data_IF_907369682957
#
_entry.id   IF_907369682957
#
_cell.length_a   1.000
_cell.length_b   1.000
_cell.length_c   1.000
_cell.angle_alpha   90.00
_cell.angle_beta   90.00
_cell.angle_gamma   90.00
#
_symmetry.space_group_name_H-M   'P 1'
#
loop_
_entity.id
_entity.type
_entity.pdbx_description
1 polymer ?
#
# COMPACT_ATOMS: atom_id res chain seq x y z
N UNK A 1 -41.76 -8.73 53.75
CA UNK A 1 -41.89 -8.83 52.01
C UNK A 1 -42.05 -7.39 51.54
N UNK A 2 -41.43 -6.92 50.86
CA UNK A 2 -41.93 -6.17 50.09
C UNK A 2 -40.95 -6.13 48.32
N UNK A 3 -42.24 -5.91 47.67
CA UNK A 3 -42.08 -6.35 46.43
C UNK A 3 -41.13 -6.22 45.47
N UNK A 4 -40.31 -6.44 44.47
CA UNK A 4 -39.28 -6.24 43.77
C UNK A 4 -40.15 -5.75 42.55
N UNK A 5 -39.73 -4.12 42.56
CA UNK A 5 -40.28 -3.52 41.00
C UNK A 5 -39.21 -3.92 40.01
N UNK A 6 -39.62 -4.84 38.74
CA UNK A 6 -38.96 -4.93 37.59
C UNK A 6 -39.20 -3.55 37.25
N UNK A 7 -37.98 -3.13 36.50
CA UNK A 7 -37.76 -1.47 35.55
C UNK A 7 -38.24 -1.92 34.13
N UNK A 8 -39.25 -1.54 33.86
CA UNK A 8 -39.44 -1.99 32.44
C UNK A 8 -38.38 -1.21 31.46
N UNK A 9 -37.90 -2.23 30.54
CA UNK A 9 -36.70 -1.98 29.63
C UNK A 9 -37.94 -0.81 28.54
N UNK A 10 -37.36 0.77 28.18
CA UNK A 10 -38.14 1.64 27.17
C UNK A 10 -36.95 0.89 26.02
N UNK A 11 -37.55 0.14 25.29
CA UNK A 11 -37.38 -0.17 23.93
C UNK A 11 -37.39 1.49 22.70
N UNK A 12 -35.81 1.73 22.46
CA UNK A 12 -35.64 2.55 21.42
C UNK A 12 -35.92 1.90 20.20
N UNK A 13 -36.69 2.39 19.24
CA UNK A 13 -36.52 1.73 17.87
C UNK A 13 -35.99 2.95 17.10
N UNK A 14 -34.88 2.68 16.22
CA UNK A 14 -34.14 3.26 15.27
C UNK A 14 -34.52 3.14 13.51
N UNK A 15 -34.87 3.98 12.83
CA UNK A 15 -34.79 3.23 11.75
C UNK A 15 -33.65 3.47 10.40
N UNK A 16 -32.58 2.85 10.47
CA UNK A 16 -31.82 2.80 9.89
C UNK A 16 -31.67 2.74 8.09
N UNK A 17 -31.24 3.56 7.50
CA UNK A 17 -31.14 3.27 5.74
C UNK A 17 -30.17 2.65 5.64
N UNK A 18 -30.29 1.32 4.74
CA UNK A 18 -29.27 0.20 4.52
C UNK A 18 -29.37 0.04 3.45
N UNK A 19 -28.05 -0.25 3.03
CA UNK A 19 -27.88 -0.31 1.83
C UNK A 19 -27.16 -1.95 1.42
N UNK A 20 -28.40 -2.16 1.05
CA UNK A 20 -27.79 -3.87 1.20
C UNK A 20 -27.86 -4.27 0.02
N UNK A 21 -26.49 -5.31 -0.37
CA UNK A 21 -25.97 -6.10 -1.66
C UNK A 21 -26.86 -7.48 -1.86
N UNK A 22 -27.20 -7.62 -2.83
CA UNK A 22 -28.36 -8.22 -3.18
C UNK A 22 -27.47 -9.02 -4.47
N UNK A 23 -27.57 -10.39 -5.44
CA UNK A 23 -27.29 -11.04 -6.54
C UNK A 23 -27.61 -9.53 -7.92
N UNK A 24 -28.53 -9.37 -7.86
CA UNK A 24 -29.56 -8.16 -8.56
C UNK A 24 -29.10 -6.63 -8.39
N UNK A 25 -28.06 -6.45 -7.36
CA UNK A 25 -27.41 -5.10 -7.31
C UNK A 25 -27.54 -4.90 -5.56
N UNK A 26 -27.10 -3.28 -5.89
CA UNK A 26 -27.08 -2.83 -4.28
C UNK A 26 -28.71 -2.01 -4.43
N UNK A 27 -29.28 -2.19 -2.95
CA UNK A 27 -30.90 -1.55 -2.67
C UNK A 27 -30.81 -1.19 -1.48
N UNK A 28 -31.30 -0.23 -1.80
CA UNK A 28 -31.51 0.80 -0.32
C UNK A 28 -33.34 0.18 0.41
N UNK A 29 -33.22 -0.28 1.62
CA UNK A 29 -33.99 -0.62 2.41
C UNK A 29 -33.94 0.08 3.43
N UNK A 30 -34.99 0.83 3.83
CA UNK A 30 -35.27 1.47 5.56
C UNK A 30 -35.33 -0.30 6.25
N UNK A 31 -34.50 -0.08 7.56
CA UNK A 31 -34.40 -1.46 8.56
C UNK A 31 -34.92 -0.85 9.51
N UNK A 32 -35.95 -0.98 10.60
CA UNK A 32 -35.92 -0.76 12.37
C UNK A 32 -35.06 -1.47 12.99
N UNK A 33 -34.14 -1.27 13.77
CA UNK A 33 -33.32 -1.40 14.78
C UNK A 33 -33.81 -1.62 16.25
N UNK A 34 -33.83 -2.41 17.05
CA UNK A 34 -34.54 -2.24 18.18
C UNK A 34 -33.26 -2.22 19.11
N UNK A 35 -33.03 -1.14 20.01
CA UNK A 35 -31.66 -0.91 20.69
C UNK A 35 -30.44 -0.53 20.49
N UNK A 36 -30.32 0.34 19.48
CA UNK A 36 -29.01 -0.11 18.42
C UNK A 36 -28.01 0.91 19.55
N UNK A 37 -26.72 0.72 19.46
CA UNK A 37 -25.66 1.03 20.25
C UNK A 37 -25.59 2.33 20.33
N UNK A 38 -25.88 3.45 21.39
CA UNK A 38 -26.34 4.85 21.13
C UNK A 38 -24.49 5.39 21.05
N UNK A 39 -23.91 4.99 21.72
CA UNK A 39 -22.27 5.53 22.27
C UNK A 39 -21.24 4.60 22.16
N UNK A 40 -19.78 5.38 21.52
CA UNK A 40 -18.90 4.56 21.50
C UNK A 40 -18.09 4.08 22.66
N UNK A 41 -18.35 3.88 23.55
CA UNK A 41 -18.38 2.95 24.84
C UNK A 41 -19.28 1.80 25.19
N UNK A 42 -20.46 1.79 24.42
CA UNK A 42 -21.25 0.84 24.08
C UNK A 42 -20.93 -0.36 23.25
N UNK A 43 -20.34 0.61 22.02
CA UNK A 43 -20.43 -0.41 20.82
C UNK A 43 -19.14 -0.91 21.08
N UNK A 44 -18.11 -0.67 21.90
CA UNK A 44 -16.72 -1.39 22.20
C UNK A 44 -17.25 -2.49 23.07
N UNK A 45 -18.00 -2.27 23.97
CA UNK A 45 -18.51 -3.33 24.80
C UNK A 45 -18.84 -4.27 24.18
N UNK A 46 -19.65 -4.43 22.96
CA UNK A 46 -20.12 -5.64 22.14
C UNK A 46 -19.30 -6.97 21.64
N UNK A 47 -19.55 -8.12 22.29
CA UNK A 47 -18.95 -9.49 21.88
C UNK A 47 -18.06 -8.97 20.88
N UNK A 48 -16.90 -9.33 21.24
CA UNK A 48 -15.89 -8.91 19.82
C UNK A 48 -15.52 -10.73 19.31
N UNK A 49 -15.83 -10.69 17.94
CA UNK A 49 -14.98 -12.31 16.85
C UNK A 49 -14.17 -12.11 17.04
N UNK A 50 -13.38 -12.95 17.13
CA UNK A 50 -12.02 -13.12 16.18
C UNK A 50 -12.92 -13.52 15.00
N UNK A 51 -11.51 -13.34 14.10
CA UNK A 51 -11.75 -12.89 12.42
C UNK A 51 -11.65 -14.86 11.67
N UNK A 52 -10.89 -15.78 12.35
CA UNK A 52 -10.96 -16.89 11.93
C UNK A 52 -12.66 -17.66 12.37
N UNK A 53 -13.31 -17.42 14.02
CA UNK A 53 -14.34 -17.57 14.03
C UNK A 53 -15.49 -17.15 12.62
N UNK A 54 -15.23 -15.97 12.64
CA UNK A 54 -16.59 -15.24 12.09
C UNK A 54 -16.62 -15.92 10.27
N UNK A 55 -15.54 -16.03 10.25
CA UNK A 55 -15.16 -16.93 8.21
C UNK A 55 -15.43 -18.48 8.61
N UNK A 56 -15.38 -18.90 9.61
CA UNK A 56 -16.15 -20.38 10.09
C UNK A 56 -17.75 -20.12 10.18
N UNK A 57 -18.50 -19.01 10.82
CA UNK A 57 -19.38 -18.88 10.95
C UNK A 57 -20.33 -18.56 10.09
N UNK A 58 -19.67 -17.78 8.68
CA UNK A 58 -19.75 -17.27 7.61
C UNK A 58 -19.95 -18.35 6.06
N UNK A 59 -18.93 -18.89 6.49
CA UNK A 59 -19.01 -20.21 5.53
C UNK A 59 -19.88 -21.57 6.23
N UNK A 60 -20.09 -21.90 7.19
CA UNK A 60 -20.86 -22.54 7.90
C UNK A 60 -22.30 -21.93 7.87
N UNK A 61 -23.23 -20.76 7.09
CA UNK A 61 -24.17 -19.97 7.24
C UNK A 61 -24.67 -19.59 8.35
N UNK A 62 -24.15 -19.94 9.33
CA UNK A 62 -24.25 -19.55 10.66
C UNK A 62 -24.54 -17.75 10.66
N UNK A 63 -23.84 -17.08 10.08
CA UNK A 63 -24.35 -15.63 9.32
C UNK A 63 -24.43 -15.57 8.17
N UNK A 64 -26.01 -15.16 8.06
CA UNK A 64 -26.79 -14.70 7.02
C UNK A 64 -26.93 -13.38 6.33
N UNK A 65 -25.94 -12.26 7.35
CA UNK A 65 -26.33 -10.96 7.40
C UNK A 65 -24.96 -10.46 7.81
N UNK A 66 -24.18 -8.85 6.83
CA UNK A 66 -23.18 -8.56 7.56
C UNK A 66 -23.46 -7.17 7.43
N UNK A 67 -23.49 -6.52 8.47
CA UNK A 67 -24.02 -4.80 8.01
C UNK A 67 -22.30 -4.22 8.32
N UNK A 68 -22.18 -3.07 7.45
CA UNK A 68 -21.07 -2.26 7.58
C UNK A 68 -21.10 -1.00 7.74
N UNK A 69 -21.37 0.16 8.85
CA UNK A 69 -21.17 1.08 9.32
C UNK A 69 -20.20 1.99 8.75
N UNK A 70 -20.72 2.63 7.80
CA UNK A 70 -20.02 3.56 6.56
C UNK A 70 -20.21 4.55 7.29
N UNK A 71 -19.34 5.78 7.23
CA UNK A 71 -19.89 7.01 7.45
C UNK A 71 -20.06 7.54 5.70
N UNK A 72 -21.49 7.52 5.33
CA UNK A 72 -21.74 7.86 3.49
C UNK A 72 -21.88 9.50 3.42
N UNK A 73 -20.99 10.66 4.19
CA UNK A 73 -20.96 11.53 4.05
C UNK A 73 -19.30 11.89 3.62
N UNK A 74 -18.38 11.00 4.20
CA UNK A 74 -17.55 10.94 3.77
C UNK A 74 -17.01 10.35 2.62
N UNK A 75 -17.67 9.30 2.28
CA UNK A 75 -17.49 8.65 1.28
C UNK A 75 -18.40 9.15 -0.41
N UNK A 76 -19.14 10.37 0.03
CA UNK A 76 -20.13 10.72 -1.20
C UNK A 76 -18.91 12.11 -1.43
N UNK A 77 -18.19 12.46 -0.66
CA UNK A 77 -17.78 13.48 -0.75
C UNK A 77 -16.20 12.81 -1.44
N UNK A 78 -15.42 11.95 -1.09
CA UNK A 78 -14.72 11.34 -1.89
C UNK A 78 -14.91 10.50 -3.22
N UNK A 79 -15.67 10.24 -2.94
CA UNK A 79 -16.61 10.01 -4.64
C UNK A 79 -16.43 11.14 -5.90
N UNK A 80 -17.34 12.12 -4.63
CA UNK A 80 -17.39 13.75 -5.78
C UNK A 80 -15.64 14.23 -6.08
N UNK A 81 -14.73 13.92 -5.36
CA UNK A 81 -13.72 14.63 -5.34
C UNK A 81 -13.25 13.89 -6.58
N UNK A 82 -13.25 12.18 -6.76
CA UNK A 82 -12.77 11.54 -7.73
C UNK A 82 -13.71 11.68 -9.00
N UNK A 83 -14.57 12.55 -8.76
CA UNK A 83 -15.32 12.54 -10.04
C UNK A 83 -15.36 14.04 -10.50
N UNK A 84 -14.67 14.80 -10.20
CA UNK A 84 -14.17 16.02 -10.48
C UNK A 84 -13.06 16.37 -10.64
N UNK A 85 -12.13 15.25 -10.45
CA UNK A 85 -10.35 14.68 -11.05
C UNK A 85 -10.93 13.96 -12.47
N UNK A 86 -11.66 13.33 -12.57
CA UNK A 86 -12.09 12.69 -13.58
C UNK A 86 -13.09 13.37 -14.61
N UNK A 87 -13.59 14.07 -14.56
CA UNK A 87 -13.89 15.58 -15.04
C UNK A 87 -12.91 16.37 -15.80
N UNK A 88 -12.15 16.63 -15.01
CA UNK A 88 -11.07 17.49 -15.66
C UNK A 88 -9.94 16.52 -16.74
N UNK A 89 -10.04 15.48 -16.45
CA UNK A 89 -9.64 14.27 -17.25
C UNK A 89 -9.57 13.86 -18.59
N UNK A 90 -10.42 14.43 -19.77
CA UNK A 90 -11.00 14.52 -20.96
C UNK A 90 -9.33 15.05 -21.54
N UNK A 91 -8.54 15.87 -21.19
CA UNK A 91 -7.54 16.16 -22.48
C UNK A 91 -5.92 15.68 -22.11
N UNK A 92 -6.30 13.96 -21.61
CA UNK A 92 -4.90 13.53 -20.95
C UNK A 92 -4.71 11.96 -21.28
N UNK A 93 -4.37 11.13 -21.52
CA UNK A 93 -4.16 9.82 -21.74
C UNK A 93 -3.76 9.13 -20.31
N UNK A 94 -4.65 8.02 -20.28
CA UNK A 94 -4.40 6.70 -19.00
C UNK A 94 -2.87 6.59 -18.18
N UNK A 95 -2.27 6.90 -19.49
CA UNK A 95 -0.81 6.69 -19.19
C UNK A 95 -0.40 7.43 -18.41
N UNK A 96 -0.78 8.79 -18.84
CA UNK A 96 -0.22 10.30 -18.76
C UNK A 96 -0.82 10.03 -16.91
N UNK A 97 -1.98 9.83 -16.64
CA UNK A 97 -2.86 10.09 -15.43
C UNK A 97 -2.00 9.37 -14.46
N UNK A 98 -2.30 7.95 -14.79
CA UNK A 98 -0.97 7.11 -14.05
C UNK A 98 0.48 7.47 -13.61
N UNK A 99 0.50 8.37 -14.37
CA UNK A 99 2.38 8.32 -13.93
C UNK A 99 2.55 9.67 -13.05
N UNK A 100 1.24 10.69 -13.61
CA UNK A 100 1.20 11.92 -12.72
C UNK A 100 0.79 11.53 -11.30
N UNK A 101 -0.22 11.13 -11.15
CA UNK A 101 -0.57 10.02 -10.00
C UNK A 101 0.47 9.41 -9.29
N UNK A 102 1.67 8.58 -10.03
CA UNK A 102 2.41 8.23 -9.28
C UNK A 102 3.74 9.00 -8.59
N UNK A 103 3.56 10.34 -9.46
CA UNK A 103 4.59 11.08 -9.11
C UNK A 103 4.31 12.28 -7.96
N UNK A 104 3.13 12.17 -7.98
CA UNK A 104 2.10 12.94 -6.57
C UNK A 104 2.53 11.92 -5.13
N UNK A 105 2.05 10.55 -5.61
CA UNK A 105 2.26 9.93 -4.53
C UNK A 105 4.15 10.11 -3.91
N UNK A 106 4.57 9.84 -4.60
CA UNK A 106 5.91 9.79 -4.39
C UNK A 106 6.63 11.18 -3.52
N UNK A 107 5.91 12.52 -4.61
CA UNK A 107 6.09 13.53 -3.95
C UNK A 107 5.53 13.67 -2.62
N UNK A 108 4.86 13.18 -2.30
CA UNK A 108 4.10 13.37 -0.90
C UNK A 108 4.39 12.35 -0.19
N UNK A 109 5.74 11.96 0.07
CA UNK A 109 6.79 10.85 0.92
C UNK A 109 7.75 12.02 0.98
N UNK A 110 8.63 13.26 0.35
CA UNK A 110 9.49 14.04 1.14
C UNK A 110 9.12 14.38 2.04
N UNK A 111 10.68 14.26 2.74
CA UNK A 111 10.83 15.37 3.58
C UNK A 111 9.81 16.25 4.46
N UNK A 112 9.27 17.06 3.24
CA UNK A 112 8.55 18.24 3.49
C UNK A 112 6.76 17.73 3.85
N UNK A 113 6.35 16.69 3.49
CA UNK A 113 5.33 16.03 3.95
C UNK A 113 5.41 15.30 5.10
N UNK A 114 6.30 15.31 5.63
CA UNK A 114 6.72 14.29 7.19
C UNK A 114 6.59 15.64 8.04
N UNK A 115 7.04 16.85 7.88
CA UNK A 115 7.08 17.98 9.11
C UNK A 115 5.90 18.24 9.64
N UNK A 116 4.61 17.73 9.49
CA UNK A 116 2.99 17.79 9.62
C UNK A 116 3.07 16.67 10.34
N UNK A 117 3.88 16.14 10.53
CA UNK A 117 3.59 14.25 11.14
C UNK A 117 3.98 13.91 12.69
N UNK A 118 3.55 13.70 13.55
CA UNK A 118 3.48 13.41 14.38
C UNK A 118 4.97 13.18 15.05
N UNK A 119 5.89 12.07 14.47
CA UNK A 119 7.16 11.50 14.37
C UNK A 119 8.36 12.25 14.02
N UNK A 120 7.81 13.86 13.99
CA UNK A 120 8.37 14.03 12.51
C UNK A 120 10.38 14.40 13.53
N UNK A 121 9.71 15.13 14.64
CA UNK A 121 11.44 15.10 15.39
C UNK A 121 12.43 13.79 15.19
N UNK A 122 11.64 13.10 15.73
CA UNK A 122 12.67 11.43 15.96
C UNK A 122 13.01 10.88 14.34
N UNK A 123 12.20 11.35 12.91
CA UNK A 123 12.84 11.15 11.56
C UNK A 123 13.96 12.35 11.50
N UNK A 124 13.73 13.52 11.62
CA UNK A 124 14.90 14.07 11.51
C UNK A 124 16.18 13.88 12.75
N UNK A 125 16.37 13.07 13.94
CA UNK A 125 17.09 12.59 14.63
C UNK A 125 17.65 11.59 13.93
N UNK A 126 17.40 10.80 13.49
CA UNK A 126 17.67 9.41 12.92
C UNK A 126 17.76 10.21 10.91
N UNK A 127 18.23 11.04 10.84
CA UNK A 127 18.28 11.64 9.35
C UNK A 127 19.59 11.29 8.54
N UNK A 128 20.40 10.64 9.29
CA UNK A 128 21.46 10.10 9.19
C UNK A 128 21.69 8.24 8.44
N UNK A 129 20.71 7.74 9.11
CA UNK A 129 19.56 6.41 8.54
C UNK A 129 19.43 6.61 6.76
N UNK A 130 18.38 7.38 7.25
CA UNK A 130 17.63 7.46 6.04
C UNK A 130 17.87 8.25 4.69
N UNK A 131 19.07 8.33 4.29
CA UNK A 131 19.80 9.94 3.53
C UNK A 131 18.65 9.83 2.04
N UNK A 132 19.12 10.44 1.46
CA UNK A 132 18.27 11.23 0.42
C UNK A 132 18.94 10.36 -0.95
N UNK A 133 20.05 9.90 -0.72
CA UNK A 133 21.00 9.36 -2.03
C UNK A 133 21.69 7.88 -1.56
N UNK A 134 22.16 7.29 -2.56
CA UNK A 134 22.50 5.96 -1.75
C UNK A 134 24.15 6.11 -1.56
N UNK A 135 24.50 6.18 -0.83
CA UNK A 135 26.13 7.13 -0.17
C UNK A 135 27.01 5.66 -1.54
N UNK A 136 28.07 6.60 -1.63
CA UNK A 136 29.15 5.72 -2.53
C UNK A 136 30.18 5.29 -2.01
N UNK A 137 29.43 4.58 -0.41
CA UNK A 137 30.42 3.85 -0.03
C UNK A 137 30.06 2.57 0.47
N UNK A 138 31.01 1.36 0.68
CA UNK A 138 30.52 0.11 1.09
C UNK A 138 29.89 0.05 2.65
N UNK A 139 29.02 -0.54 2.81
CA UNK A 139 28.57 -0.82 3.94
C UNK A 139 29.56 -1.47 4.91
N UNK A 140 29.78 -1.23 6.31
CA UNK A 140 30.57 -1.64 7.50
C UNK A 140 30.35 -3.35 7.04
N UNK A 141 31.37 -4.07 6.91
CA UNK A 141 31.92 -5.53 7.00
C UNK A 141 31.40 -5.93 8.73
N UNK A 142 30.69 -7.02 8.61
CA UNK A 142 29.73 -7.25 10.14
C UNK A 142 30.11 -8.97 9.76
N UNK A 143 30.85 -9.44 9.44
CA UNK A 143 31.26 -10.59 9.28
C UNK A 143 30.13 -11.36 8.49
N UNK A 144 29.16 -11.22 8.23
CA UNK A 144 28.00 -11.95 7.61
C UNK A 144 28.02 -11.61 6.19
N UNK A 145 28.10 -12.57 5.12
CA UNK A 145 28.51 -12.57 3.65
C UNK A 145 27.27 -13.17 2.93
N UNK A 146 26.72 -13.07 2.06
CA UNK A 146 25.49 -13.50 0.94
C UNK A 146 26.49 -14.06 0.59
N UNK A 147 26.45 -15.72 0.36
CA UNK A 147 26.35 -16.97 -0.22
C UNK A 147 25.59 -17.60 -0.70
N UNK A 148 26.03 -17.39 -2.76
CA UNK A 148 24.83 -18.73 -3.49
C UNK A 148 25.37 -19.27 -3.24
N UNK A 149 24.31 -20.80 -2.34
CA UNK A 149 24.50 -21.86 -2.76
C UNK A 149 23.61 -22.30 -4.34
N UNK A 150 24.56 -23.28 -4.77
CA UNK A 150 24.48 -23.62 -6.25
C UNK A 150 23.74 -25.10 -5.63
N UNK A 151 22.94 -25.74 -6.30
CA UNK A 151 22.97 -27.07 -6.90
C UNK A 151 23.54 -27.89 -7.58
N UNK A 152 23.97 -28.97 -6.45
CA UNK A 152 25.37 -29.64 -7.75
C UNK A 152 24.88 -30.24 -9.07
N UNK A 153 25.76 -30.05 -9.59
CA UNK A 153 25.40 -30.13 -11.14
C UNK A 153 25.10 -29.04 -12.17
N UNK A 154 24.57 -27.84 -11.58
CA UNK A 154 23.76 -26.73 -11.83
C UNK A 154 24.68 -26.08 -13.07
N UNK A 155 24.69 -25.67 -14.37
CA UNK A 155 25.39 -25.36 -15.14
C UNK A 155 25.40 -23.39 -14.94
N UNK A 156 26.38 -22.97 -15.29
CA UNK A 156 26.21 -21.66 -15.66
C UNK A 156 25.60 -21.12 -16.68
N UNK A 157 24.88 -19.62 -15.98
CA UNK A 157 23.71 -19.01 -16.88
C UNK A 157 24.43 -18.41 -18.07
N UNK A 158 24.62 -18.20 -19.20
CA UNK A 158 25.32 -17.28 -20.09
C UNK A 158 23.88 -16.72 -21.25
N UNK A 159 23.36 -15.55 -20.82
CA UNK A 159 23.12 -14.97 -21.46
C UNK A 159 24.01 -13.69 -22.09
N UNK A 160 23.89 -13.17 -23.22
CA UNK A 160 24.11 -12.26 -24.33
C UNK A 160 23.35 -11.15 -23.98
N UNK A 161 24.28 -9.86 -23.77
CA UNK A 161 23.37 -8.80 -23.41
C UNK A 161 22.36 -8.20 -25.63
N UNK A 162 21.40 -8.19 -24.67
CA UNK A 162 20.91 -7.68 -26.39
C UNK A 162 20.76 -6.58 -26.33
N UNK A 163 20.22 -6.47 -28.15
CA UNK A 163 20.72 -4.79 -28.65
C UNK A 163 20.21 -3.43 -27.89
N UNK A 164 20.66 -2.82 -27.43
CA UNK A 164 20.22 -1.82 -26.82
C UNK A 164 20.64 -0.38 -27.38
N UNK A 165 19.43 0.67 -27.69
CA UNK A 165 19.75 1.91 -28.32
C UNK A 165 20.92 2.80 -27.41
N UNK A 166 21.55 3.40 -28.27
CA UNK A 166 22.49 4.15 -27.88
C UNK A 166 22.60 5.10 -26.34
N UNK A 167 21.62 5.46 -26.67
CA UNK A 167 21.00 6.36 -25.38
C UNK A 167 20.87 5.73 -24.17
N UNK A 168 20.17 4.53 -24.01
CA UNK A 168 19.92 3.24 -22.83
C UNK A 168 21.27 2.86 -22.44
N UNK A 169 22.70 2.51 -23.74
CA UNK A 169 23.88 2.15 -22.97
C UNK A 169 24.59 3.22 -22.39
N UNK A 170 24.42 4.15 -22.81
CA UNK A 170 25.34 5.39 -21.95
C UNK A 170 24.80 5.62 -20.94
N UNK A 171 23.56 5.00 -20.68
CA UNK A 171 22.86 5.24 -19.07
C UNK A 171 23.12 4.13 -18.04
N UNK A 172 23.56 3.03 -19.11
CA UNK A 172 24.02 1.89 -18.18
C UNK A 172 25.73 2.06 -17.71
N UNK A 173 26.54 2.58 -18.93
CA UNK A 173 27.84 2.71 -18.57
C UNK A 173 28.19 3.61 -17.16
N UNK A 174 27.38 5.04 -17.51
CA UNK A 174 27.01 6.19 -16.84
C UNK A 174 26.86 5.37 -15.17
N UNK A 175 25.93 4.59 -15.19
CA UNK A 175 25.50 4.07 -14.13
C UNK A 175 27.05 3.06 -13.08
N UNK A 176 27.18 2.22 -13.74
CA UNK A 176 28.12 1.65 -13.66
C UNK A 176 29.45 2.25 -13.31
N UNK A 177 29.62 3.13 -14.15
CA UNK A 177 31.52 3.81 -13.93
C UNK A 177 31.07 4.13 -12.57
N UNK A 178 29.72 4.96 -11.80
CA UNK A 178 29.84 5.79 -11.02
C UNK A 178 29.50 4.17 -9.66
N UNK A 179 28.73 3.65 -9.90
CA UNK A 179 29.27 2.03 -8.52
C UNK A 179 30.45 1.70 -9.10
N UNK A 180 31.03 1.60 -9.91
CA UNK A 180 32.49 1.02 -10.00
C UNK A 180 33.81 1.96 -9.30
N UNK A 181 33.50 3.32 -9.34
CA UNK A 181 34.08 4.66 -8.60
C UNK A 181 33.68 4.35 -6.87
N UNK A 182 32.48 4.08 -6.33
CA UNK A 182 32.01 3.40 -5.17
C UNK A 182 32.60 2.54 -4.62
N UNK A 183 33.30 1.93 -5.36
CA UNK A 183 33.52 0.13 -4.79
C UNK A 183 32.38 -1.18 -4.79
N UNK A 184 31.91 -0.44 -5.47
CA UNK A 184 30.14 -1.61 -5.24
C UNK A 184 29.75 -2.39 -6.53
N UNK A 185 30.56 -2.15 -7.07
CA UNK A 185 30.89 -3.22 -8.57
C UNK A 185 32.23 -2.92 -8.93
N UNK A 186 32.62 -4.04 -9.67
CA UNK A 186 34.34 -4.58 -10.34
C UNK A 186 33.70 -5.40 -11.92
N UNK A 187 35.18 -5.30 -12.39
CA UNK A 187 35.09 -5.96 -13.53
C UNK A 187 35.25 -7.25 -12.81
N UNK A 188 34.61 -8.15 -13.49
CA UNK A 188 34.78 -10.00 -13.60
C UNK A 188 34.86 -10.87 -15.02
N UNK A 189 35.63 -11.82 -14.27
CA UNK A 189 35.66 -12.90 -15.26
C UNK A 189 34.98 -13.80 -15.30
N UNK A 190 33.87 -13.59 -14.91
CA UNK A 190 32.81 -14.95 -14.42
C UNK A 190 32.42 -15.59 -15.65
N UNK A 191 32.21 -16.96 -15.47
CA UNK A 191 31.22 -17.97 -16.79
C UNK A 191 29.65 -17.93 -16.66
N UNK A 192 29.39 -16.62 -15.47
CA UNK A 192 28.00 -16.29 -15.37
C UNK A 192 27.56 -14.79 -16.41
N UNK A 193 26.92 -14.66 -16.99
CA UNK A 193 26.12 -13.09 -17.55
C UNK A 193 24.66 -13.18 -17.64
N UNK A 194 23.88 -12.41 -17.25
CA UNK A 194 22.95 -11.88 -17.49
C UNK A 194 23.00 -10.27 -18.23
N UNK A 195 21.86 -9.97 -19.38
CA UNK A 195 21.59 -8.59 -19.60
C UNK A 195 21.24 -8.21 -18.68
N UNK A 196 21.71 -6.98 -19.17
CA UNK A 196 21.11 -5.42 -18.60
C UNK A 196 20.43 -4.67 -19.52
N UNK A 197 19.70 -4.18 -18.53
CA UNK A 197 18.82 -3.00 -19.30
C UNK A 197 18.40 -1.69 -18.72
N UNK A 198 17.52 -1.10 -18.76
CA UNK A 198 17.39 0.28 -17.97
C UNK A 198 15.68 1.13 -18.31
N UNK A 199 15.15 1.14 -17.63
CA UNK A 199 13.77 1.59 -17.58
C UNK A 199 13.62 2.95 -16.77
N UNK A 200 12.72 4.11 -17.80
CA UNK A 200 12.29 5.30 -17.18
C UNK A 200 11.42 4.77 -15.93
N UNK A 201 11.92 6.10 -15.01
CA UNK A 201 10.72 6.46 -13.95
C UNK A 201 9.92 7.26 -14.18
N UNK A 202 8.66 7.61 -13.74
CA UNK A 202 8.07 8.17 -13.63
C UNK A 202 8.39 10.06 -13.33
N UNK A 203 9.06 9.93 -12.02
CA UNK A 203 10.11 10.83 -11.93
C UNK A 203 11.21 11.02 -12.90
N UNK A 204 11.25 10.87 -14.32
CA UNK A 204 12.24 11.62 -15.54
C UNK A 204 13.91 10.64 -15.06
N UNK A 205 14.03 9.94 -14.16
CA UNK A 205 15.11 9.24 -13.44
C UNK A 205 15.06 8.05 -14.69
N UNK A 206 16.45 7.03 -14.22
CA UNK A 206 16.25 5.77 -15.11
C UNK A 206 16.59 4.52 -13.93
N UNK A 207 16.06 3.19 -14.34
CA UNK A 207 16.71 2.35 -13.03
C UNK A 207 16.99 1.20 -14.36
N UNK A 208 18.71 0.41 -13.41
CA UNK A 208 19.11 -0.65 -14.20
C UNK A 208 18.19 -1.99 -13.41
N UNK A 209 17.93 -2.97 -14.43
CA UNK A 209 17.81 -4.01 -14.38
C UNK A 209 18.39 -5.39 -14.57
#
# INVERSE_FOLDING_TARGET
MSAGQTSDATSSVETLNVLTRTRTGLQNRSMEMENPPTSASELTSLPAMSWMRFAKDLYDGRIEQICILSDLERMKSEAEELRQLHAVSTTESEDTLRAKTKKERFDGQSWDSLKAGPFYDVLREHKDVLPDEIPAELPQDKGIQDEINLVPGTKYCVTRQWPLPRYQVKVIDDFFESRRQAGQVRESKSPHSAPTFCVKKPQGGWRIM
#
